data_IF_316351605334
#
_entry.id   IF_316351605334
#
_cell.length_a   1.000
_cell.length_b   1.000
_cell.length_c   1.000
_cell.angle_alpha   90.00
_cell.angle_beta   90.00
_cell.angle_gamma   90.00
#
_symmetry.space_group_name_H-M   'P 1'
#
loop_
_entity.id
_entity.type
_entity.pdbx_description
1 polymer ?
#
# COMPACT_ATOMS: atom_id res chain seq x y z
N UNK A 1 16.73 1.71 -45.70
CA UNK A 1 16.60 0.93 -44.16
C UNK A 1 15.44 0.05 -44.47
N UNK A 2 15.82 -0.90 -43.45
CA UNK A 2 14.79 -2.20 -43.41
C UNK A 2 14.33 -1.59 -41.90
N UNK A 3 13.19 -2.76 -41.42
CA UNK A 3 13.03 -2.08 -40.30
C UNK A 3 14.11 -3.14 -39.17
N UNK A 4 14.43 -4.28 -39.94
CA UNK A 4 15.24 -5.70 -38.96
C UNK A 4 17.05 -4.34 -38.43
N UNK A 5 16.93 -3.09 -39.48
CA UNK A 5 17.90 -2.05 -38.76
C UNK A 5 18.16 -1.90 -37.17
N UNK A 6 16.96 -1.69 -36.95
CA UNK A 6 16.41 -1.05 -35.21
C UNK A 6 15.62 -1.92 -34.42
N UNK A 7 15.64 -3.19 -35.31
CA UNK A 7 15.24 -4.34 -34.24
C UNK A 7 16.38 -4.97 -33.28
N UNK A 8 16.17 -4.46 -32.23
CA UNK A 8 17.37 -4.60 -31.04
C UNK A 8 16.80 -6.22 -30.56
N UNK A 9 17.07 -7.50 -30.34
CA UNK A 9 16.68 -8.17 -29.67
C UNK A 9 17.12 -8.67 -28.09
N UNK A 10 18.33 -8.17 -28.05
CA UNK A 10 19.17 -8.36 -26.47
C UNK A 10 19.34 -7.19 -25.96
N UNK A 11 19.50 -7.31 -24.57
CA UNK A 11 18.74 -8.44 -23.72
C UNK A 11 17.63 -8.65 -24.38
N UNK A 12 17.59 -10.33 -24.17
CA UNK A 12 15.93 -10.67 -24.13
C UNK A 12 15.12 -10.17 -23.02
N UNK A 13 13.80 -9.97 -23.66
CA UNK A 13 13.24 -9.61 -22.49
C UNK A 13 12.41 -10.74 -21.08
N UNK A 14 13.14 -10.29 -20.19
CA UNK A 14 12.39 -11.41 -18.73
C UNK A 14 10.77 -11.26 -19.04
N UNK A 15 10.30 -13.04 -18.84
CA UNK A 15 8.85 -12.99 -18.90
C UNK A 15 8.66 -13.26 -17.34
N UNK A 16 7.67 -12.65 -17.07
CA UNK A 16 7.17 -12.64 -16.00
C UNK A 16 5.47 -12.51 -15.76
N UNK A 17 5.36 -13.92 -14.90
CA UNK A 17 3.99 -14.70 -14.97
C UNK A 17 2.98 -13.57 -14.01
N UNK A 18 1.85 -12.75 -14.70
CA UNK A 18 0.93 -12.45 -14.08
C UNK A 18 0.51 -12.93 -12.51
N UNK A 19 -0.53 -12.20 -11.61
CA UNK A 19 -0.81 -12.89 -10.40
C UNK A 19 -2.80 -13.56 -11.46
N UNK A 20 -2.68 -14.45 -10.72
CA UNK A 20 -4.03 -15.28 -11.21
C UNK A 20 -4.86 -14.98 -11.27
N UNK A 21 -5.40 -14.13 -10.15
CA UNK A 21 -6.52 -12.79 -9.76
C UNK A 21 -6.15 -11.13 -9.75
N UNK A 22 -6.94 -10.92 -9.61
CA UNK A 22 -7.11 -8.97 -9.91
C UNK A 22 -6.47 -9.00 -8.15
N UNK A 23 -5.29 -8.46 -7.70
CA UNK A 23 -4.57 -8.16 -6.52
C UNK A 23 -3.68 -9.36 -5.98
N UNK A 24 -3.14 -10.39 -7.09
CA UNK A 24 -2.52 -11.42 -6.71
C UNK A 24 -1.34 -10.82 -7.16
N UNK A 25 -0.21 -11.25 -6.52
CA UNK A 25 1.28 -10.68 -7.12
C UNK A 25 1.64 -11.69 -8.60
N UNK A 26 2.19 -10.53 -9.28
CA UNK A 26 3.60 -11.54 -10.34
C UNK A 26 4.24 -12.57 -9.89
N UNK A 27 4.83 -13.12 -10.68
CA UNK A 27 5.64 -14.39 -9.83
C UNK A 27 7.08 -13.76 -9.92
N UNK A 28 7.72 -12.31 -9.46
CA UNK A 28 8.78 -11.36 -9.20
C UNK A 28 8.69 -10.65 -8.10
N UNK A 29 7.60 -10.70 -7.50
CA UNK A 29 7.08 -9.77 -6.55
C UNK A 29 7.72 -10.05 -5.08
N UNK A 30 7.87 -9.69 -4.36
CA UNK A 30 8.16 -9.92 -2.98
C UNK A 30 6.53 -9.98 -2.39
N UNK A 31 6.07 -10.82 -1.71
CA UNK A 31 4.91 -10.85 -0.62
C UNK A 31 4.66 -10.59 0.63
N UNK A 32 4.87 -9.29 0.49
CA UNK A 32 4.80 -8.51 2.10
C UNK A 32 3.46 -8.66 2.69
N UNK A 33 2.38 -9.50 2.18
CA UNK A 33 1.50 -9.63 3.34
C UNK A 33 0.28 -11.35 2.09
N UNK A 34 0.24 -12.00 2.47
CA UNK A 34 -0.81 -13.20 1.85
C UNK A 34 -1.81 -13.73 2.96
N UNK A 35 -2.05 -12.85 4.41
CA UNK A 35 -3.10 -13.20 5.09
C UNK A 35 -2.76 -14.34 6.00
N UNK A 36 -1.17 -14.72 6.07
CA UNK A 36 -0.71 -15.37 7.09
C UNK A 36 -0.45 -15.06 8.07
N UNK A 37 0.13 -15.56 9.51
CA UNK A 37 0.85 -15.15 10.55
C UNK A 37 1.95 -15.14 10.47
N UNK A 38 2.83 -16.49 9.71
CA UNK A 38 3.84 -16.53 9.31
C UNK A 38 4.60 -15.04 8.15
N UNK A 39 4.08 -14.54 7.75
CA UNK A 39 4.71 -13.47 6.14
C UNK A 39 4.66 -12.37 7.07
N UNK A 40 3.90 -12.04 8.52
CA UNK A 40 3.73 -11.00 9.03
C UNK A 40 5.11 -10.83 9.97
N UNK A 41 5.16 -11.63 10.38
CA UNK A 41 6.68 -11.97 11.33
C UNK A 41 7.90 -12.15 10.62
N UNK A 42 8.30 -12.13 9.22
CA UNK A 42 8.80 -12.31 8.39
C UNK A 42 9.62 -11.21 8.11
N UNK A 43 7.84 -10.32 7.21
CA UNK A 43 7.93 -9.18 6.50
C UNK A 43 7.77 -7.61 7.39
N UNK A 44 7.42 -7.32 8.33
CA UNK A 44 6.74 -6.93 9.35
C UNK A 44 7.57 -6.39 10.59
N UNK A 45 8.04 -5.40 10.66
CA UNK A 45 8.18 -5.25 12.48
C UNK A 45 7.62 -3.32 12.68
N UNK A 46 7.55 -3.17 14.25
CA UNK A 46 6.99 -1.79 14.64
C UNK A 46 8.45 -0.81 14.83
N UNK A 47 8.16 0.22 15.01
CA UNK A 47 9.18 1.23 14.47
C UNK A 47 10.65 1.20 15.03
N UNK A 48 10.52 -0.23 16.41
CA UNK A 48 11.48 -0.27 17.36
C UNK A 48 12.20 -1.81 16.51
N UNK A 49 11.71 -2.19 16.05
CA UNK A 49 12.32 -3.71 15.46
C UNK A 49 11.48 -4.75 16.20
N UNK A 50 10.41 -4.43 16.98
CA UNK A 50 9.80 -5.51 18.03
C UNK A 50 8.73 -5.88 16.84
N UNK A 51 8.32 -7.01 16.98
CA UNK A 51 6.75 -7.60 16.23
C UNK A 51 5.83 -6.53 16.35
N UNK A 52 4.68 -6.72 15.35
CA UNK A 52 4.02 -5.45 15.35
C UNK A 52 2.63 -5.65 16.39
N UNK A 53 2.32 -4.98 16.68
CA UNK A 53 0.88 -5.24 17.62
C UNK A 53 -0.04 -5.15 16.93
N UNK A 54 -0.17 -4.76 15.09
CA UNK A 54 -1.36 -5.33 14.49
C UNK A 54 -1.53 -6.56 14.32
N UNK A 55 -2.98 -6.94 14.34
CA UNK A 55 -3.03 -8.38 14.39
C UNK A 55 -3.84 -9.11 13.17
N UNK A 56 -3.64 -10.15 13.13
CA UNK A 56 -4.31 -10.75 11.62
C UNK A 56 -5.96 -11.37 11.90
N UNK A 57 -6.60 -10.76 11.49
CA UNK A 57 -8.14 -10.80 12.13
C UNK A 57 -9.03 -10.89 10.32
N UNK A 58 -9.68 -11.91 10.35
CA UNK A 58 -10.22 -12.60 8.53
C UNK A 58 -9.72 -12.12 7.65
N UNK A 59 -8.25 -12.65 7.65
CA UNK A 59 -8.01 -12.81 6.57
C UNK A 59 -6.72 -11.02 6.29
N UNK A 60 -6.93 -9.89 7.15
CA UNK A 60 -6.68 -8.61 6.71
C UNK A 60 -5.28 -8.03 7.87
N UNK A 61 -4.37 -7.45 7.61
CA UNK A 61 -3.69 -7.21 8.95
C UNK A 61 -4.46 -5.91 9.42
N UNK A 62 -4.76 -5.90 10.71
CA UNK A 62 -5.49 -5.08 10.86
C UNK A 62 -5.23 -3.67 12.18
N UNK A 63 -4.79 -2.46 11.76
CA UNK A 63 -4.53 -1.65 12.89
C UNK A 63 -4.81 -1.19 14.45
N UNK A 64 -4.71 -1.74 14.85
CA UNK A 64 -5.79 -1.46 16.37
C UNK A 64 -5.05 -0.36 17.49
N UNK A 65 -6.07 0.09 18.32
CA UNK A 65 -5.74 1.04 18.92
C UNK A 65 -4.57 1.33 19.85
N UNK A 66 -3.56 2.29 19.37
CA UNK A 66 -2.04 1.74 20.15
C UNK A 66 -0.67 0.75 19.88
N UNK A 67 -1.57 0.48 18.31
CA UNK A 67 0.15 -0.65 18.28
C UNK A 67 1.07 0.10 17.58
N UNK A 68 0.54 1.22 17.10
CA UNK A 68 1.41 2.75 16.44
C UNK A 68 2.03 2.06 15.38
N UNK A 69 2.71 2.79 14.27
CA UNK A 69 3.12 2.50 13.06
C UNK A 69 4.16 1.17 12.95
N UNK A 70 3.74 0.43 12.07
CA UNK A 70 4.58 -0.59 11.12
C UNK A 70 5.18 -0.68 9.96
N UNK A 71 6.13 -1.48 10.00
CA UNK A 71 7.39 -0.73 9.18
C UNK A 71 7.85 -2.38 8.27
N UNK A 72 7.93 -2.48 6.95
CA UNK A 72 8.66 -3.89 6.43
C UNK A 72 10.15 -3.47 7.15
N UNK A 73 10.78 -4.52 7.10
CA UNK A 73 12.02 -5.22 7.59
C UNK A 73 12.86 -4.92 6.33
N UNK A 74 12.45 -5.00 4.95
CA UNK A 74 13.13 -4.64 3.80
C UNK A 74 13.43 -3.49 3.84
N UNK A 75 13.92 -3.08 3.17
CA UNK A 75 14.31 -1.17 2.61
C UNK A 75 14.03 -1.91 1.01
N UNK A 76 13.85 -0.66 0.29
CA UNK A 76 13.36 -0.28 -1.17
C UNK A 76 14.19 0.41 -1.94
N UNK A 77 14.26 0.24 -2.95
CA UNK A 77 14.72 2.37 -3.39
C UNK A 77 13.33 2.10 -4.33
N UNK A 78 13.41 2.03 -5.72
CA UNK A 78 12.98 1.83 -6.70
C UNK A 78 11.76 0.58 -7.30
N UNK A 79 10.86 0.71 -6.94
CA UNK A 79 9.92 -0.63 -6.59
C UNK A 79 8.16 -0.20 -6.89
N UNK A 80 7.55 -1.01 -7.63
CA UNK A 80 6.08 -1.04 -7.62
C UNK A 80 5.38 -1.70 -6.54
N UNK A 81 4.13 -0.99 -5.97
CA UNK A 81 3.82 -1.63 -4.82
C UNK A 81 1.73 -2.00 -4.94
N UNK A 82 1.46 -2.45 -4.65
CA UNK A 82 0.32 -2.87 -4.45
C UNK A 82 -0.19 -3.28 -2.97
N UNK A 83 -1.46 -2.59 -2.80
CA UNK A 83 -1.98 -3.07 -1.25
C UNK A 83 -3.06 -2.23 -1.53
N UNK A 84 -4.25 -3.12 -0.87
CA UNK A 84 -5.16 -3.15 -0.87
C UNK A 84 -5.35 -2.49 1.00
N UNK A 85 -6.79 -1.61 0.97
CA UNK A 85 -7.03 -1.33 2.35
C UNK A 85 -8.99 -0.96 2.15
N UNK A 86 -8.89 -0.77 3.67
CA UNK A 86 -10.18 -1.00 3.92
C UNK A 86 -10.05 -0.12 5.31
N UNK A 87 -11.81 1.01 5.34
CA UNK A 87 -11.95 1.88 6.11
C UNK A 87 -12.74 0.93 7.36
N UNK A 88 -12.86 1.42 8.22
CA UNK A 88 -13.26 0.21 9.52
C UNK A 88 -15.59 0.39 9.52
N UNK A 89 -16.10 -0.46 9.53
CA UNK A 89 -17.33 -0.30 8.75
C UNK A 89 -18.13 0.72 9.21
N UNK A 90 -17.84 0.95 10.60
CA UNK A 90 -18.58 1.61 12.05
C UNK A 90 -17.86 2.65 11.73
N UNK A 91 -19.07 3.78 10.65
CA UNK A 91 -18.17 5.44 10.20
C UNK A 91 -18.15 6.30 11.38
N UNK A 92 -17.16 6.53 12.38
CA UNK A 92 -17.07 7.44 13.07
C UNK A 92 -16.14 8.22 12.86
N UNK A 93 -16.24 9.88 13.70
CA UNK A 93 -14.96 11.02 13.33
C UNK A 93 -15.46 11.51 11.94
N UNK A 94 -15.20 12.79 11.48
CA UNK A 94 -14.67 13.42 10.53
C UNK A 94 -13.39 13.89 9.73
N UNK A 95 -13.22 14.46 8.86
CA UNK A 95 -12.08 14.96 8.29
C UNK A 95 -10.78 14.06 8.39
N UNK A 96 -9.84 14.72 8.77
CA UNK A 96 -8.68 13.51 9.30
C UNK A 96 -8.84 12.54 10.65
N UNK A 97 -9.65 12.75 10.95
CA UNK A 97 -10.25 11.68 12.33
C UNK A 97 -10.95 10.45 11.92
N UNK A 98 -11.60 10.13 10.78
CA UNK A 98 -12.16 9.44 10.05
C UNK A 98 -11.76 7.96 9.32
N UNK A 99 -11.07 7.41 9.82
CA UNK A 99 -10.18 6.38 8.65
C UNK A 99 -9.06 6.34 8.40
N UNK A 100 -8.59 7.04 8.89
CA UNK A 100 -7.20 7.83 8.75
C UNK A 100 -5.92 6.64 9.13
N UNK A 101 -5.12 6.47 7.51
CA UNK A 101 -3.52 5.97 8.18
C UNK A 101 -2.74 6.50 7.10
N UNK A 102 -1.55 5.46 6.46
CA UNK A 102 -0.98 6.12 5.33
C UNK A 102 0.04 5.43 4.78
N UNK A 103 0.61 5.25 3.45
CA UNK A 103 1.53 4.24 3.40
C UNK A 103 2.91 5.45 2.74
N UNK A 104 3.92 5.15 3.86
CA UNK A 104 5.24 6.38 3.87
C UNK A 104 6.16 5.62 2.76
N UNK A 105 6.32 5.97 1.68
CA UNK A 105 6.94 5.39 0.36
C UNK A 105 8.86 5.84 1.50
N UNK A 106 9.37 5.09 1.53
CA UNK A 106 10.62 5.20 1.84
C UNK A 106 10.80 5.25 3.55
N UNK A 107 9.20 5.21 4.11
CA UNK A 107 9.68 5.85 5.31
C UNK A 107 9.19 7.39 5.60
N UNK A 108 9.25 8.06 4.21
CA UNK A 108 9.66 9.99 4.09
C UNK A 108 8.06 10.01 3.74
N UNK A 109 7.66 9.70 2.45
CA UNK A 109 6.64 10.04 2.02
C UNK A 109 5.35 9.18 1.39
N UNK A 110 4.09 10.51 2.79
CA UNK A 110 3.45 9.66 2.50
C UNK A 110 2.11 10.15 1.82
N UNK A 111 1.70 8.73 1.07
CA UNK A 111 0.82 8.34 0.21
C UNK A 111 -0.95 8.16 1.35
N UNK A 112 -1.80 9.35 0.80
CA UNK A 112 -2.72 8.89 2.19
C UNK A 112 -3.71 8.59 2.04
N UNK A 113 -3.97 7.12 3.09
CA UNK A 113 -4.99 6.53 3.44
C UNK A 113 -6.11 7.11 4.15
N UNK A 114 -7.77 7.11 3.66
CA UNK A 114 -8.35 8.02 4.39
C UNK A 114 -9.49 7.33 4.11
N UNK A 115 -10.59 7.15 4.85
CA UNK A 115 -12.28 7.46 4.81
C UNK A 115 -12.64 8.47 3.85
N UNK A 116 -12.63 8.96 2.69
CA UNK A 116 -12.81 10.08 1.87
C UNK A 116 -14.60 10.05 1.20
N UNK A 117 -14.95 8.96 1.73
CA UNK A 117 -16.66 8.27 1.16
C UNK A 117 -17.44 9.20 1.91
N UNK A 118 -18.07 10.36 1.38
CA UNK A 118 -18.99 10.88 1.89
C UNK A 118 -18.56 12.04 3.07
N UNK A 119 -17.04 11.79 2.84
CA UNK A 119 -16.29 12.79 4.33
C UNK A 119 -15.33 14.06 3.53
N UNK A 120 -15.87 15.39 3.85
CA UNK A 120 -15.32 16.33 3.40
C UNK A 120 -13.85 16.68 4.23
N UNK A 121 -12.78 16.67 3.74
CA UNK A 121 -11.57 17.15 4.16
C UNK A 121 -10.88 18.52 3.43
N UNK A 122 -9.73 18.74 4.01
CA UNK A 122 -8.69 19.79 2.81
C UNK A 122 -7.93 18.67 1.43
N UNK A 123 -8.24 19.52 0.53
CA UNK A 123 -8.37 18.99 -0.65
C UNK A 123 -6.86 17.78 -0.81
N UNK A 124 -5.98 18.90 0.00
CA UNK A 124 -4.38 17.90 -0.12
C UNK A 124 -4.16 17.14 0.89
N UNK A 125 -4.73 16.65 1.65
CA UNK A 125 -4.88 15.35 2.34
C UNK A 125 -6.34 14.43 2.41
N UNK A 126 -6.47 14.30 1.67
CA UNK A 126 -7.56 13.70 1.45
C UNK A 126 -6.96 12.03 0.66
N UNK A 127 -8.06 11.14 1.17
CA UNK A 127 -7.23 9.57 0.13
C UNK A 127 -6.59 10.07 -0.83
N UNK A 128 -5.43 9.28 -1.31
CA UNK A 128 -4.89 9.53 -2.60
C UNK A 128 -3.37 10.54 -2.75
N UNK A 129 -4.13 11.71 -1.39
CA UNK A 129 -2.98 12.57 -1.91
C UNK A 129 -1.46 11.96 -1.50
N UNK A 130 -0.76 13.03 -2.00
CA UNK A 130 1.11 12.80 -1.52
C UNK A 130 0.53 13.98 -0.37
N UNK A 131 0.80 13.57 0.72
CA UNK A 131 0.05 14.16 1.89
C UNK A 131 0.29 15.92 2.08
N UNK A 132 -0.47 16.97 2.12
CA UNK A 132 0.01 18.46 1.84
C UNK A 132 0.88 18.84 1.09
N UNK A 133 1.19 17.97 -0.06
CA UNK A 133 1.76 18.36 -0.80
C UNK A 133 1.06 18.31 -2.37
N UNK A 134 0.74 17.51 -2.79
CA UNK A 134 -0.01 17.34 -4.21
C UNK A 134 -1.50 16.65 -4.00
N UNK A 135 -2.51 17.38 -4.21
CA UNK A 135 -4.24 16.55 -3.92
C UNK A 135 -4.26 16.09 -4.77
N UNK A 136 -5.22 14.55 -4.96
CA UNK A 136 -5.41 13.97 -5.91
C UNK A 136 -5.72 14.30 -6.96
N UNK A 137 -6.19 13.68 -8.28
CA UNK A 137 -6.96 14.30 -9.05
C UNK A 137 -8.41 13.67 -8.85
N UNK A 138 -8.66 12.75 -8.12
CA UNK A 138 -9.91 12.39 -8.36
C UNK A 138 -10.68 11.87 -7.05
N UNK A 139 -11.70 11.82 -6.40
CA UNK A 139 -12.00 11.13 -5.13
C UNK A 139 -12.50 9.78 -5.63
N UNK A 140 -12.03 8.48 -5.74
CA UNK A 140 -12.61 7.69 -6.25
C UNK A 140 -12.88 5.85 -5.17
N UNK A 141 -12.90 6.62 -3.74
CA UNK A 141 -13.58 5.74 -2.41
C UNK A 141 -14.34 4.83 -2.58
N UNK A 142 -14.20 3.48 -2.49
CA UNK A 142 -15.83 2.76 -2.38
C UNK A 142 -16.52 3.28 -1.07
N UNK A 143 -17.92 2.77 -1.23
CA UNK A 143 -18.38 2.40 0.43
C UNK A 143 -17.96 1.62 0.91
#
# INVERSE_FOLDING_TARGET
MTPQMTEIMEPEVTVIEPGEQVGMAPSDAVILFDGSSGIIELEWEDNRGNPTKWILQDGALVCVKGSGAIRTKRKFNDFQLHIEWRAPAEVSGEGQGRGNSGVYLQGLYEVQVLDSYNNKTYRNGQAGSLYKQYAPLVNACRK
#
